data_IF_941709900538
#
_entry.id   IF_941709900538
#
_cell.length_a   1.000
_cell.length_b   1.000
_cell.length_c   1.000
_cell.angle_alpha   90.00
_cell.angle_beta   90.00
_cell.angle_gamma   90.00
#
_symmetry.space_group_name_H-M   'P 1'
#
loop_
_entity.id
_entity.type
_entity.pdbx_description
1 polymer ?
#
# COMPACT_ATOMS: atom_id res chain seq x y z
N UNK A 1 21.70 4.94 13.77
CA UNK A 1 21.44 5.28 13.02
C UNK A 1 19.91 5.42 12.80
N UNK A 2 19.06 6.42 12.31
CA UNK A 2 17.76 6.52 12.81
C UNK A 2 16.98 7.20 10.69
N UNK A 3 16.27 6.49 10.60
CA UNK A 3 15.42 6.38 9.57
C UNK A 3 14.08 6.73 9.15
N UNK A 4 13.66 7.79 8.59
CA UNK A 4 11.91 7.58 8.72
C UNK A 4 11.47 7.55 7.41
N UNK A 5 10.37 7.28 7.02
CA UNK A 5 9.58 6.45 5.77
C UNK A 5 8.36 7.46 5.64
N UNK A 6 8.12 8.19 4.94
CA UNK A 6 6.75 8.78 5.00
C UNK A 6 6.25 8.11 3.48
N UNK A 7 5.01 7.79 3.88
CA UNK A 7 4.04 6.98 2.31
C UNK A 7 2.76 7.97 2.16
N UNK A 8 2.77 8.57 1.37
CA UNK A 8 1.31 9.77 0.99
C UNK A 8 0.51 9.10 0.27
N UNK A 9 -0.33 7.96 0.74
CA UNK A 9 -1.32 7.27 -0.18
C UNK A 9 -2.63 8.47 -0.08
N UNK A 10 -3.35 7.69 -1.07
CA UNK A 10 -4.60 8.25 -1.56
C UNK A 10 -6.02 8.51 -0.38
N UNK A 11 -5.83 7.17 0.39
CA UNK A 11 -6.62 6.86 1.96
C UNK A 11 -6.03 7.67 2.79
N UNK A 12 -4.73 7.56 3.00
CA UNK A 12 -3.99 7.71 4.39
C UNK A 12 -2.47 8.27 4.20
N UNK A 13 -2.27 9.06 4.93
CA UNK A 13 -0.40 9.30 4.99
C UNK A 13 -0.04 9.20 6.35
N UNK A 14 1.06 8.16 6.34
CA UNK A 14 2.03 7.46 7.22
C UNK A 14 3.33 7.84 7.25
N UNK A 15 3.98 7.86 8.33
CA UNK A 15 5.32 8.40 9.01
C UNK A 15 5.70 6.87 10.00
N UNK A 16 6.76 6.26 9.40
CA UNK A 16 7.60 5.11 10.51
C UNK A 16 8.95 5.43 10.48
N UNK A 17 9.24 6.15 11.74
CA UNK A 17 10.64 6.09 12.19
C UNK A 17 10.81 4.57 12.78
N UNK A 18 11.98 4.55 12.37
CA UNK A 18 13.04 3.22 12.79
C UNK A 18 14.54 3.41 13.40
N UNK A 19 14.87 2.80 13.93
CA UNK A 19 16.53 2.54 14.47
C UNK A 19 17.05 1.18 13.85
N UNK A 20 18.04 1.51 13.13
CA UNK A 20 18.96 0.57 12.41
C UNK A 20 19.43 0.38 13.19
N UNK A 21 19.45 -1.51 13.42
CA UNK A 21 19.78 -2.47 14.17
C UNK A 21 21.48 -2.72 13.72
N UNK A 22 22.66 -2.73 14.73
CA UNK A 22 24.13 -2.62 14.31
C UNK A 22 24.64 -4.04 14.65
N UNK A 23 23.57 -4.91 15.79
CA UNK A 23 24.48 -6.28 16.00
C UNK A 23 23.75 -7.48 15.21
N UNK A 24 24.67 -7.61 14.35
CA UNK A 24 24.27 -8.84 13.35
C UNK A 24 23.82 -9.84 14.08
N UNK A 25 23.50 -10.22 15.45
CA UNK A 25 22.85 -11.16 15.56
C UNK A 25 20.87 -10.95 16.20
N UNK A 26 20.65 -9.62 15.63
CA UNK A 26 19.30 -9.07 15.60
C UNK A 26 18.74 -9.61 14.49
N UNK A 27 17.73 -10.03 14.68
CA UNK A 27 16.72 -11.27 13.42
C UNK A 27 15.90 -9.83 12.53
N UNK A 28 15.45 -8.70 13.66
CA UNK A 28 15.09 -7.21 12.51
C UNK A 28 16.05 -6.33 12.45
N UNK A 29 16.43 -5.94 10.82
CA UNK A 29 16.78 -5.11 10.78
C UNK A 29 17.01 -3.62 11.14
N UNK A 30 15.43 -3.48 11.12
CA UNK A 30 15.01 -1.95 11.73
C UNK A 30 14.29 -2.24 12.97
N UNK A 31 14.80 -1.80 13.96
CA UNK A 31 13.74 -1.69 15.68
C UNK A 31 12.49 -0.47 15.17
N UNK A 32 11.47 -0.34 14.96
CA UNK A 32 10.17 0.49 15.42
C UNK A 32 10.95 1.10 16.36
N UNK A 33 10.30 2.95 16.29
CA UNK A 33 10.22 3.83 17.56
C UNK A 33 9.09 4.26 17.57
N UNK A 34 8.50 4.97 15.84
CA UNK A 34 7.55 5.39 16.31
C UNK A 34 6.78 4.95 14.79
N UNK A 35 5.35 4.88 14.91
CA UNK A 35 4.47 4.53 13.60
C UNK A 35 3.40 5.74 13.65
N UNK A 36 2.97 7.26 12.97
CA UNK A 36 1.34 7.54 12.61
C UNK A 36 0.71 7.09 11.16
N UNK A 37 -0.53 6.93 11.77
CA UNK A 37 -1.04 7.14 10.83
C UNK A 37 -2.65 8.05 10.82
N UNK A 38 -2.40 9.07 9.59
CA UNK A 38 -3.33 10.07 9.30
C UNK A 38 -4.58 9.99 8.10
N UNK A 39 -5.36 9.40 8.66
CA UNK A 39 -6.97 9.38 7.20
C UNK A 39 -7.50 10.52 6.60
N UNK A 40 -6.62 11.23 5.64
CA UNK A 40 -6.87 12.42 5.31
C UNK A 40 -7.70 12.40 4.29
N UNK A 41 -7.42 10.99 2.63
CA UNK A 41 -8.51 10.77 2.15
C UNK A 41 -8.46 11.60 0.56
N UNK A 42 -6.97 11.86 0.53
CA UNK A 42 -6.48 12.56 -0.74
C UNK A 42 -7.34 12.34 -1.90
N UNK A 43 -7.60 10.66 -1.93
CA UNK A 43 -8.16 10.45 -2.96
C UNK A 43 -9.64 10.72 -3.27
N UNK A 44 -10.36 11.18 -2.42
CA UNK A 44 -11.91 11.61 -2.60
C UNK A 44 -12.00 12.69 -3.61
N UNK A 45 -10.75 13.80 -3.21
CA UNK A 45 -10.65 14.89 -3.98
C UNK A 45 -10.18 14.78 -5.47
N UNK A 46 -9.06 14.25 -5.41
CA UNK A 46 -8.35 13.83 -6.79
C UNK A 46 -8.91 12.90 -7.99
N UNK A 47 -9.14 11.80 -7.22
CA UNK A 47 -9.85 10.75 -8.59
C UNK A 47 -11.19 11.66 -8.77
N UNK A 48 -12.17 12.18 -8.29
CA UNK A 48 -13.12 13.29 -8.55
C UNK A 48 -13.38 14.31 -9.27
N UNK A 49 -12.37 15.00 -8.84
CA UNK A 49 -12.18 16.49 -9.25
C UNK A 49 -10.90 16.89 -9.59
N UNK A 50 -9.65 16.06 -9.77
CA UNK A 50 -8.64 16.03 -10.58
C UNK A 50 -8.00 17.16 -9.77
N UNK A 51 -8.48 17.47 -8.71
CA UNK A 51 -7.66 18.40 -7.76
C UNK A 51 -7.86 18.25 -5.93
N UNK A 52 -6.63 18.36 -5.20
CA UNK A 52 -6.94 18.49 -3.81
C UNK A 52 -7.27 19.66 -3.27
N UNK A 53 -8.64 19.58 -2.76
CA UNK A 53 -9.28 20.60 -1.96
C UNK A 53 -8.48 21.76 -1.02
N UNK A 54 -9.08 22.94 -0.85
CA UNK A 54 -8.48 23.92 0.43
C UNK A 54 -8.80 22.84 1.60
N UNK A 55 -9.44 22.73 2.16
CA UNK A 55 -9.59 22.25 3.57
C UNK A 55 -8.55 20.87 3.22
N UNK A 56 -9.10 20.05 2.79
CA UNK A 56 -7.76 18.56 2.58
C UNK A 56 -6.11 19.24 2.75
N UNK A 57 -6.15 20.46 1.28
CA UNK A 57 -4.54 20.74 1.69
C UNK A 57 -4.33 21.00 2.91
N UNK A 58 -5.06 21.69 3.49
CA UNK A 58 -4.82 22.65 5.33
C UNK A 58 -4.32 21.36 5.85
N UNK A 59 -5.64 20.22 5.96
CA UNK A 59 -4.77 19.45 6.92
C UNK A 59 -3.83 18.56 6.62
N UNK A 60 -3.64 18.14 5.56
CA UNK A 60 -2.27 17.53 4.90
C UNK A 60 -1.38 18.54 5.23
N UNK A 61 -0.87 19.67 5.13
CA UNK A 61 0.11 20.69 5.27
C UNK A 61 0.24 20.42 6.86
N UNK A 62 -0.92 20.31 7.43
CA UNK A 62 -0.64 20.32 9.21
C UNK A 62 -0.08 19.09 9.33
N UNK A 63 -0.24 17.86 9.10
CA UNK A 63 0.38 16.34 8.90
C UNK A 63 2.05 16.38 8.66
N UNK A 64 2.24 16.82 7.65
CA UNK A 64 3.61 16.61 7.16
C UNK A 64 4.48 17.91 8.04
N UNK A 65 3.61 18.88 8.38
CA UNK A 65 4.60 19.40 9.71
C UNK A 65 4.52 19.23 10.74
N UNK A 66 3.42 18.01 11.45
CA UNK A 66 3.84 17.37 12.79
C UNK A 66 4.66 16.16 12.26
N UNK A 67 4.75 15.59 11.05
CA UNK A 67 5.94 15.19 10.35
C UNK A 67 7.19 14.98 11.12
N UNK A 68 7.49 16.49 10.57
CA UNK A 68 8.88 17.19 9.93
C UNK A 68 9.23 17.21 12.10
N UNK A 69 8.36 17.83 12.79
CA UNK A 69 8.54 18.14 13.89
C UNK A 69 8.83 16.60 14.95
N UNK A 70 8.14 15.55 14.80
CA UNK A 70 8.42 14.24 14.97
C UNK A 70 9.54 13.84 14.72
N UNK A 71 10.06 13.75 13.18
CA UNK A 71 11.41 13.49 12.93
C UNK A 71 12.58 14.80 13.10
N UNK A 72 12.43 15.78 13.45
CA UNK A 72 13.36 16.19 14.29
C UNK A 72 13.37 16.09 15.82
N UNK A 73 12.68 15.59 16.39
CA UNK A 73 12.20 15.56 17.84
C UNK A 73 13.04 13.94 18.23
N UNK A 74 12.61 13.09 16.94
CA UNK A 74 13.70 11.69 16.91
C UNK A 74 15.08 11.92 17.06
N UNK A 75 15.50 12.77 16.25
CA UNK A 75 16.37 13.10 15.39
C UNK A 75 16.80 12.18 14.62
N UNK A 76 16.23 12.15 13.34
CA UNK A 76 16.26 11.29 12.15
C UNK A 76 17.21 11.95 11.46
N UNK A 77 18.10 10.58 11.24
CA UNK A 77 19.43 10.96 10.54
C UNK A 77 19.30 11.51 8.37
N UNK A 78 18.30 10.44 8.27
CA UNK A 78 17.85 10.39 6.56
C UNK A 78 16.26 9.45 6.77
N UNK A 79 15.58 10.71 5.73
CA UNK A 79 14.37 10.08 5.65
C UNK A 79 13.91 10.73 3.90
N UNK A 80 12.94 9.61 3.56
CA UNK A 80 12.69 10.01 2.61
C UNK A 80 10.56 9.82 2.51
N UNK A 81 10.32 10.61 1.65
CA UNK A 81 9.07 10.86 1.35
C UNK A 81 8.50 10.85 -0.06
N UNK A 82 7.43 9.36 -0.21
CA UNK A 82 6.87 9.48 -1.58
C UNK A 82 5.16 9.22 -1.31
N UNK A 83 4.53 9.99 -2.69
CA UNK A 83 3.23 10.62 -3.03
C UNK A 83 3.13 9.89 -3.91
N UNK A 84 1.52 8.73 -3.75
CA UNK A 84 1.25 8.24 -4.92
C UNK A 84 0.22 8.54 -5.66
N UNK A 85 -0.59 7.53 -6.20
CA UNK A 85 -1.70 7.79 -6.86
C UNK A 85 -2.25 9.40 -6.92
N UNK A 86 -2.84 9.92 -5.72
CA UNK A 86 -3.74 11.03 -5.29
C UNK A 86 -2.88 11.77 -5.49
N UNK A 87 -1.85 12.20 -5.27
CA UNK A 87 -1.04 13.39 -5.61
C UNK A 87 0.06 13.27 -7.03
N UNK A 88 -0.23 12.02 -7.83
CA UNK A 88 0.32 11.81 -8.78
C UNK A 88 -0.88 12.74 -9.98
N UNK A 89 -2.05 12.28 -9.63
CA UNK A 89 -2.93 12.83 -10.83
C UNK A 89 -3.74 13.74 -10.58
N UNK A 90 -3.50 14.94 -9.64
CA UNK A 90 -4.37 15.99 -8.71
C UNK A 90 -3.57 17.17 -9.75
N UNK A 91 -4.19 17.50 -10.21
CA UNK A 91 -3.21 18.71 -11.19
C UNK A 91 -2.81 20.25 -10.00
N UNK A 92 -3.08 20.20 -9.00
CA UNK A 92 -2.32 20.95 -7.90
C UNK A 92 -1.39 20.35 -6.98
N UNK A 93 -0.96 18.97 -7.09
CA UNK A 93 -0.26 18.07 -6.65
C UNK A 93 1.02 18.16 -6.28
N UNK A 94 1.84 19.04 -7.29
CA UNK A 94 3.57 19.33 -7.67
C UNK A 94 3.27 20.58 -6.60
N UNK A 95 2.14 21.60 -7.17
CA UNK A 95 1.98 22.60 -6.12
C UNK A 95 2.01 22.55 -4.54
N UNK A 96 1.72 21.72 -4.60
CA UNK A 96 1.29 21.28 -2.72
C UNK A 96 2.42 20.85 -2.10
N UNK A 97 2.87 19.87 -2.86
CA UNK A 97 4.12 19.59 -2.84
C UNK A 97 6.00 20.47 -1.99
N UNK A 98 5.65 21.12 -3.37
CA UNK A 98 6.82 22.50 -3.44
C UNK A 98 6.40 23.55 -2.09
N UNK A 99 5.11 23.67 -1.80
CA UNK A 99 4.60 24.18 -1.11
C UNK A 99 4.82 24.09 0.45
N UNK A 100 4.70 22.95 0.67
CA UNK A 100 5.45 21.92 2.20
C UNK A 100 6.78 21.93 2.19
N UNK A 101 7.52 21.99 0.80
CA UNK A 101 8.83 22.20 1.03
C UNK A 101 9.17 23.27 1.61
N UNK A 102 9.08 24.36 1.05
CA UNK A 102 9.42 25.96 1.61
C UNK A 102 8.99 26.14 2.63
N UNK A 103 7.66 26.05 3.42
CA UNK A 103 7.32 25.67 4.67
C UNK A 103 8.25 25.34 5.59
N UNK A 104 8.24 23.91 5.89
CA UNK A 104 8.93 22.91 6.37
C UNK A 104 10.43 22.03 5.96
N UNK A 105 10.96 22.54 5.18
CA UNK A 105 12.06 22.00 4.38
C UNK A 105 11.72 20.34 3.92
N UNK A 106 10.32 19.56 4.27
CA UNK A 106 10.23 17.89 3.98
C UNK A 106 9.61 18.12 2.30
N UNK A 107 11.03 17.58 1.94
CA UNK A 107 10.76 17.24 0.31
C UNK A 107 10.16 15.77 0.19
N UNK A 108 9.13 16.06 -0.67
CA UNK A 108 7.93 14.59 -1.26
C UNK A 108 8.06 14.88 -2.46
N UNK A 109 8.72 13.75 -2.73
CA UNK A 109 8.96 12.52 -3.97
C UNK A 109 7.70 12.03 -4.97
N UNK A 110 6.96 12.48 -6.07
CA UNK A 110 5.54 12.13 -6.71
C UNK A 110 6.20 11.07 -7.17
N UNK A 111 5.88 9.61 -7.33
CA UNK A 111 6.28 8.63 -7.76
C UNK A 111 5.27 8.52 -8.77
N UNK A 112 6.01 7.30 -9.58
CA UNK A 112 5.02 6.40 -10.84
C UNK A 112 4.63 5.07 -10.17
N UNK A 113 3.27 4.76 -10.47
CA UNK A 113 3.22 3.23 -9.81
C UNK A 113 4.49 1.99 -10.35
N UNK A 114 5.01 2.29 -12.05
CA UNK A 114 6.10 1.66 -11.73
C UNK A 114 7.18 1.60 -10.47
N UNK A 115 7.47 2.57 -10.09
CA UNK A 115 8.32 2.81 -8.82
C UNK A 115 7.53 2.64 -7.76
N UNK A 116 6.82 2.32 -7.81
CA UNK A 116 5.96 2.13 -6.24
C UNK A 116 6.03 0.09 -6.16
N UNK A 117 5.98 -0.25 -7.17
CA UNK A 117 5.83 -1.43 -7.24
C UNK A 117 7.58 -2.32 -6.84
N UNK A 118 8.73 -1.25 -7.25
CA UNK A 118 9.88 -1.79 -7.05
C UNK A 118 10.29 -1.08 -5.81
N UNK A 119 9.63 0.17 -5.25
CA UNK A 119 9.51 0.00 -3.43
C UNK A 119 9.23 -1.02 -2.88
N UNK A 120 8.11 -1.41 -2.92
CA UNK A 120 7.55 -2.70 -2.52
C UNK A 120 8.10 -3.62 -2.49
N UNK A 121 8.29 -3.96 -3.61
CA UNK A 121 9.18 -5.15 -4.05
C UNK A 121 10.44 -5.47 -3.50
N UNK A 122 10.95 -4.44 -2.92
CA UNK A 122 11.88 -4.35 -1.82
C UNK A 122 12.09 -5.12 -0.27
N UNK A 123 10.86 -4.45 0.12
CA UNK A 123 10.35 -4.54 1.15
C UNK A 123 9.68 -6.46 1.83
N UNK A 124 9.42 -6.75 0.33
CA UNK A 124 9.20 -8.65 0.48
C UNK A 124 9.86 -9.30 0.03
N UNK A 125 11.15 -8.88 -0.40
CA UNK A 125 12.03 -9.95 -1.32
C UNK A 125 12.52 -10.91 -0.94
N UNK A 126 12.71 -10.87 0.55
CA UNK A 126 12.70 -11.77 1.71
C UNK A 126 11.72 -13.16 1.82
N UNK A 127 10.73 -12.97 1.29
CA UNK A 127 9.53 -13.63 1.47
C UNK A 127 9.49 -14.57 -0.38
N UNK A 128 10.19 -14.49 -0.76
CA UNK A 128 10.75 -14.76 -2.05
C UNK A 128 11.11 -16.38 -1.93
N UNK A 129 10.91 -17.58 -2.20
CA UNK A 129 11.10 -18.61 -2.22
C UNK A 129 12.12 -19.27 -3.57
N UNK A 130 13.36 -19.68 -3.22
CA UNK A 130 13.75 -20.75 -4.75
C UNK A 130 13.07 -21.33 -4.92
N UNK A 131 12.69 -20.92 -6.74
CA UNK A 131 11.77 -21.99 -7.53
C UNK A 131 10.50 -22.15 -7.60
N UNK A 132 9.88 -20.67 -6.48
CA UNK A 132 8.27 -20.59 -6.59
C UNK A 132 7.91 -19.34 -7.31
N UNK A 133 6.76 -18.96 -8.05
CA UNK A 133 6.52 -18.18 -9.03
C UNK A 133 5.26 -17.56 -7.88
N UNK A 134 5.35 -16.47 -7.99
CA UNK A 134 4.63 -15.61 -7.48
C UNK A 134 3.87 -14.13 -7.96
N UNK A 135 3.21 -14.03 -7.88
CA UNK A 135 1.70 -12.94 -8.27
C UNK A 135 1.88 -11.86 -7.54
N UNK A 136 2.37 -10.90 -7.25
CA UNK A 136 2.82 -9.60 -6.27
C UNK A 136 1.51 -8.68 -6.40
N UNK A 137 0.50 -8.46 -5.72
CA UNK A 137 -0.55 -7.64 -5.83
C UNK A 137 -0.57 -6.45 -4.52
N UNK A 138 -0.70 -5.40 -4.75
CA UNK A 138 -0.47 -4.24 -3.68
C UNK A 138 -1.67 -3.51 -4.77
N UNK A 139 -2.75 -3.47 -3.62
CA UNK A 139 -4.20 -2.79 -3.78
C UNK A 139 -4.01 -1.46 -2.79
N UNK A 140 -3.95 -0.09 -3.60
CA UNK A 140 -4.05 0.85 -2.93
C UNK A 140 -5.12 1.57 -2.62
N UNK A 141 -5.24 3.11 -2.38
CA UNK A 141 -6.22 3.81 -2.15
C UNK A 141 -6.99 4.30 -4.02
N UNK A 142 -5.87 4.69 -4.59
CA UNK A 142 -6.24 5.08 -5.84
C UNK A 142 -5.33 3.98 -7.36
N UNK A 143 -4.78 3.25 -6.94
CA UNK A 143 -4.04 2.48 -8.38
C UNK A 143 -3.68 1.14 -7.28
N UNK A 144 -3.85 -0.11 -8.29
CA UNK A 144 -3.85 -1.71 -7.79
C UNK A 144 -2.06 -1.86 -8.64
N UNK A 145 -0.76 -2.12 -7.53
CA UNK A 145 0.04 -2.59 -8.54
C UNK A 145 0.39 -4.36 -8.32
N UNK A 146 0.36 -4.36 -9.75
CA UNK A 146 0.72 -6.16 -9.96
C UNK A 146 2.17 -6.58 -10.52
N UNK A 147 2.95 -7.46 -10.02
CA UNK A 147 4.17 -7.75 -10.82
C UNK A 147 4.31 -9.37 -10.63
N UNK A 148 4.48 -9.71 -11.81
CA UNK A 148 4.80 -11.33 -11.50
C UNK A 148 6.24 -11.59 -11.19
N UNK A 149 7.03 -12.13 -10.19
CA UNK A 149 8.24 -12.64 -9.81
C UNK A 149 8.57 -14.12 -9.85
N UNK A 150 9.41 -14.38 -10.34
CA UNK A 150 10.72 -15.82 -10.39
C UNK A 150 12.09 -15.45 -9.94
N UNK A 151 11.73 -16.41 -8.75
CA UNK A 151 13.46 -16.93 -8.36
C UNK A 151 13.57 -15.52 -7.76
N UNK A 152 12.92 -15.00 -7.13
CA UNK A 152 13.01 -13.58 -6.81
C UNK A 152 13.07 -11.93 -7.42
N UNK A 153 13.30 -12.26 -8.77
CA UNK A 153 13.19 -11.37 -10.11
C UNK A 153 11.93 -10.92 -10.46
N UNK A 154 11.46 -9.87 -10.78
CA UNK A 154 10.91 -9.20 -11.22
C UNK A 154 10.39 -9.62 -12.74
N UNK A 155 9.59 -10.06 -13.50
CA UNK A 155 9.37 -10.59 -15.05
C UNK A 155 8.83 -9.24 -16.12
N UNK A 156 7.31 -9.04 -15.12
CA UNK A 156 6.76 -7.86 -15.63
C UNK A 156 5.97 -7.29 -14.31
N UNK A 157 5.72 -6.26 -14.91
CA UNK A 157 5.03 -5.54 -13.98
C UNK A 157 3.89 -4.57 -14.50
N UNK A 158 2.79 -3.90 -13.48
CA UNK A 158 2.02 -2.80 -14.13
C UNK A 158 0.89 -2.49 -13.08
N UNK A 159 0.78 -1.01 -13.15
CA UNK A 159 -0.09 -0.44 -12.36
C UNK A 159 -1.05 -0.12 -13.10
N UNK A 160 -2.67 -0.39 -12.58
CA UNK A 160 -3.65 -0.08 -13.32
C UNK A 160 -4.48 1.06 -12.31
N UNK A 161 -5.19 2.49 -12.73
CA UNK A 161 -6.27 2.77 -12.11
C UNK A 161 -7.71 2.41 -11.60
N UNK A 162 -7.02 0.98 -10.54
CA UNK A 162 -8.29 0.73 -9.82
C UNK A 162 -7.51 0.43 -8.56
N UNK A 163 -8.36 1.28 -7.65
CA UNK A 163 -8.34 1.13 -5.67
C UNK A 163 -9.49 1.27 -5.30
N UNK A 164 -9.42 1.02 -3.78
CA UNK A 164 -10.56 1.32 -2.66
C UNK A 164 -11.29 2.26 -3.17
N UNK A 165 -10.69 3.55 -2.85
CA UNK A 165 -11.26 4.68 -2.78
C UNK A 165 -11.78 5.14 -3.80
N UNK A 166 -10.96 5.13 -5.32
CA UNK A 166 -11.49 5.24 -6.51
C UNK A 166 -12.73 4.38 -6.84
N UNK A 167 -12.87 2.46 -6.14
CA UNK A 167 -13.95 2.38 -6.09
C UNK A 167 -15.44 2.64 -5.49
N UNK A 168 -15.20 2.98 -4.60
CA UNK A 168 -15.67 3.83 -3.66
C UNK A 168 -16.98 5.00 -4.11
N UNK A 169 -15.98 5.83 -4.89
CA UNK A 169 -16.06 6.81 -5.57
C UNK A 169 -16.82 6.86 -7.01
N UNK A 170 -16.98 5.52 -7.12
CA UNK A 170 -17.56 5.22 -8.74
C UNK A 170 -16.56 5.60 -9.59
N UNK A 171 -15.44 6.01 -10.05
CA UNK A 171 -14.42 5.95 -10.76
C UNK A 171 -13.36 4.96 -11.65
N UNK A 172 -14.54 3.81 -11.15
CA UNK A 172 -13.82 2.75 -12.09
C UNK A 172 -14.83 2.62 -13.17
N UNK A 173 -14.21 2.06 -14.29
CA UNK A 173 -15.16 1.68 -15.47
C UNK A 173 -14.47 0.42 -15.89
N UNK A 174 -15.80 -0.42 -16.24
CA UNK A 174 -15.31 -2.35 -17.04
C UNK A 174 -14.49 -2.08 -17.75
N UNK A 175 -14.30 -1.16 -18.70
CA UNK A 175 -12.83 -0.99 -19.19
C UNK A 175 -11.43 -1.42 -18.53
N UNK A 176 -11.26 -0.88 -17.19
CA UNK A 176 -10.38 -1.38 -16.25
C UNK A 176 -10.05 -2.52 -15.90
N UNK A 177 -11.62 -2.89 -15.43
CA UNK A 177 -11.50 -4.26 -15.08
C UNK A 177 -10.51 -5.54 -16.11
N UNK A 178 -11.46 -5.63 -17.59
CA UNK A 178 -11.16 -6.21 -18.55
C UNK A 178 -9.65 -6.02 -18.97
N UNK A 179 -9.25 -5.01 -18.59
CA UNK A 179 -7.31 -4.61 -18.59
C UNK A 179 -6.87 -4.86 -17.75
N UNK A 180 -7.15 -5.09 -17.12
CA UNK A 180 -6.41 -6.58 -15.73
C UNK A 180 -6.77 -7.57 -15.84
N UNK A 181 -8.05 -8.15 -15.91
CA UNK A 181 -7.72 -9.42 -16.43
C UNK A 181 -6.94 -9.85 -17.47
N UNK A 182 -7.48 -9.65 -18.70
CA UNK A 182 -6.63 -9.66 -19.83
C UNK A 182 -4.69 -9.71 -18.95
N UNK A 183 -4.33 -8.63 -18.82
CA UNK A 183 -3.13 -8.62 -18.23
C UNK A 183 -2.57 -9.58 -17.28
N UNK A 184 -3.40 -9.85 -16.47
CA UNK A 184 -3.48 -11.13 -15.33
C UNK A 184 -3.41 -12.62 -16.15
N UNK A 185 -4.00 -12.67 -16.77
CA UNK A 185 -4.81 -14.23 -17.62
C UNK A 185 -3.21 -14.25 -19.07
N UNK A 186 -3.03 -13.29 -19.33
CA UNK A 186 -1.56 -13.29 -20.16
C UNK A 186 -0.57 -13.57 -19.33
N UNK A 187 -0.36 -13.09 -17.98
CA UNK A 187 1.30 -13.18 -17.79
C UNK A 187 1.22 -14.36 -16.79
N UNK A 188 -0.01 -14.73 -16.42
CA UNK A 188 0.17 -16.00 -15.77
C UNK A 188 0.02 -17.11 -16.43
N UNK A 189 -0.94 -16.86 -17.50
CA UNK A 189 -1.32 -18.99 -18.08
C UNK A 189 -0.45 -19.88 -18.14
N UNK A 190 0.90 -19.61 -18.16
CA UNK A 190 2.15 -20.34 -18.38
C UNK A 190 2.87 -20.78 -17.33
N UNK A 191 2.47 -20.10 -16.06
CA UNK A 191 3.24 -20.18 -15.09
C UNK A 191 2.68 -21.32 -13.89
N UNK A 192 3.53 -22.00 -13.26
CA UNK A 192 2.90 -23.14 -12.46
C UNK A 192 2.66 -22.98 -11.16
N UNK A 193 1.71 -23.55 -10.39
CA UNK A 193 2.05 -23.75 -9.23
C UNK A 193 2.20 -22.22 -8.46
N UNK A 194 1.29 -20.92 -9.10
CA UNK A 194 1.80 -19.27 -8.72
C UNK A 194 0.99 -18.99 -7.68
N UNK A 195 1.55 -18.94 -6.11
CA UNK A 195 1.02 -18.33 -5.35
C UNK A 195 0.91 -16.81 -5.32
N UNK A 196 -0.06 -15.88 -4.61
CA UNK A 196 0.44 -15.03 -4.21
C UNK A 196 0.90 -14.06 -3.29
N UNK A 197 1.78 -12.90 -3.40
CA UNK A 197 1.89 -11.89 -2.02
C UNK A 197 1.45 -10.69 -1.92
N UNK A 198 0.38 -10.38 -1.01
CA UNK A 198 -0.44 -9.66 -0.70
C UNK A 198 -0.18 -8.47 -0.19
N UNK A 199 0.11 -7.30 -0.29
CA UNK A 199 0.53 -5.87 0.04
C UNK A 199 -0.46 -4.89 0.31
N UNK A 200 -0.93 -4.44 1.62
CA UNK A 200 -1.09 -3.37 1.67
C UNK A 200 -2.04 -3.19 3.14
N UNK A 201 -2.29 -1.73 3.80
CA UNK A 201 -3.41 -2.23 5.02
C UNK A 201 -4.10 -2.61 5.69
N UNK A 202 -5.29 -2.90 4.23
CA UNK A 202 -6.43 -3.25 4.08
C UNK A 202 -6.17 -4.66 4.09
N UNK A 203 -5.49 -5.58 3.29
CA UNK A 203 -5.31 -6.90 3.18
C UNK A 203 -4.54 -7.46 4.72
N UNK A 204 -3.58 -6.71 4.93
CA UNK A 204 -3.12 -7.06 6.29
C UNK A 204 -4.27 -7.21 7.67
N UNK A 205 -5.22 -6.49 7.43
CA UNK A 205 -6.08 -5.98 8.69
C UNK A 205 -7.01 -7.29 8.32
N UNK A 206 -7.57 -8.11 7.24
CA UNK A 206 -8.03 -8.85 6.51
C UNK A 206 -7.42 -10.22 6.67
N UNK A 207 -6.25 -10.37 6.50
CA UNK A 207 -5.45 -11.25 6.77
C UNK A 207 -5.50 -12.05 8.65
N UNK A 208 -5.16 -10.63 9.13
CA UNK A 208 -5.46 -11.24 10.88
C UNK A 208 -6.64 -11.28 11.03
N UNK A 209 -7.55 -10.91 10.41
CA UNK A 209 -9.07 -11.43 11.02
C UNK A 209 -9.15 -12.84 10.55
N UNK A 210 -8.97 -13.56 9.36
CA UNK A 210 -8.59 -14.77 8.94
C UNK A 210 -7.93 -15.82 9.72
N UNK A 211 -6.76 -15.30 10.26
CA UNK A 211 -6.04 -16.17 10.80
C UNK A 211 -5.24 -15.57 11.83
N UNK A 212 -5.81 -15.46 12.62
CA UNK A 212 -4.90 -14.53 13.89
C UNK A 212 -3.60 -15.24 14.49
N UNK A 213 -3.72 -16.23 14.48
CA UNK A 213 -2.41 -17.24 14.55
C UNK A 213 -1.13 -17.38 13.92
N UNK A 214 -1.56 -17.04 12.57
CA UNK A 214 -0.94 -17.00 11.18
C UNK A 214 -1.17 -15.79 10.88
N UNK A 215 -1.23 -14.87 10.83
CA UNK A 215 -1.41 -13.45 9.78
C UNK A 215 -0.94 -13.58 8.92
N UNK A 216 0.40 -14.04 8.20
CA UNK A 216 0.74 -13.80 7.25
C UNK A 216 0.27 -14.54 6.14
N UNK A 217 -0.93 -15.75 6.35
CA UNK A 217 -1.03 -16.37 5.27
C UNK A 217 -2.50 -16.75 5.58
N UNK A 218 -3.03 -16.94 4.28
CA UNK A 218 -4.53 -17.36 3.99
C UNK A 218 -4.94 -18.06 2.56
N UNK A 219 -6.08 -18.82 2.30
CA UNK A 219 -6.37 -19.37 1.13
C UNK A 219 -7.26 -18.21 0.75
N UNK A 220 -7.61 -18.30 -1.09
CA UNK A 220 -8.21 -17.55 -1.72
C UNK A 220 -10.30 -18.00 -1.31
N UNK A 221 -10.12 -18.86 -0.44
CA UNK A 221 -11.55 -19.39 -0.07
C UNK A 221 -11.64 -18.87 0.89
N UNK A 222 -10.74 -18.97 1.89
CA UNK A 222 -11.04 -17.83 3.15
C UNK A 222 -11.24 -16.36 2.66
N UNK A 223 -10.58 -15.51 1.99
CA UNK A 223 -10.99 -14.53 1.62
C UNK A 223 -12.66 -14.19 0.92
N UNK A 224 -12.55 -15.09 0.35
CA UNK A 224 -14.35 -15.05 -0.50
C UNK A 224 -14.74 -15.16 0.73
N UNK A 225 -14.92 -16.15 1.77
CA UNK A 225 -15.63 -16.65 2.65
C UNK A 225 -15.90 -14.98 3.97
N UNK A 226 -14.70 -14.54 3.89
CA UNK A 226 -14.78 -13.00 4.09
C UNK A 226 -15.67 -12.01 3.84
N UNK A 227 -15.47 -12.02 2.24
CA UNK A 227 -15.95 -10.70 1.43
C UNK A 227 -17.46 -10.80 1.62
N UNK A 228 -18.30 -12.43 1.29
CA UNK A 228 -19.17 -12.80 1.33
C UNK A 228 -20.30 -12.56 2.56
N UNK A 229 -19.24 -12.36 3.87
CA UNK A 229 -19.34 -11.87 5.15
C UNK A 229 -19.76 -10.64 5.27
N UNK A 230 -18.65 -9.53 4.84
CA UNK A 230 -18.18 -8.07 5.16
C UNK A 230 -19.19 -7.53 3.83
N UNK A 231 -19.67 -7.81 2.81
CA UNK A 231 -20.49 -7.58 1.99
C UNK A 231 -21.71 -7.57 2.17
N UNK A 232 -22.55 -7.98 2.87
CA UNK A 232 -23.88 -7.92 3.63
C UNK A 232 -24.24 -7.13 4.80
N UNK A 233 -22.79 -6.58 5.29
CA UNK A 233 -23.00 -5.80 6.47
C UNK A 233 -23.32 -3.83 6.18
N UNK A 234 -23.75 -3.32 7.00
CA UNK A 234 -23.73 -2.37 7.02
C UNK A 234 -21.75 -1.15 7.56
N UNK A 235 -22.15 -0.13 7.01
CA UNK A 235 -20.65 0.47 7.13
C UNK A 235 -20.06 0.22 8.79
N UNK A 236 -21.55 0.66 10.06
CA UNK A 236 -21.52 0.84 11.44
C UNK A 236 -21.38 -0.19 12.29
N UNK A 237 -21.94 -1.94 11.17
CA UNK A 237 -21.64 -3.11 11.57
C UNK A 237 -20.52 -3.52 11.43
N UNK A 238 -20.26 -2.63 10.19
CA UNK A 238 -18.24 -3.49 10.13
C UNK A 238 -17.50 -2.52 11.11
N UNK A 239 -18.16 -0.55 11.52
CA UNK A 239 -17.23 -1.13 12.46
C UNK A 239 -17.37 -1.06 14.14
N UNK A 240 -18.58 -1.49 14.19
CA UNK A 240 -18.96 -2.09 15.85
C UNK A 240 -18.49 -3.73 15.65
N UNK A 241 -18.70 -4.43 14.71
CA UNK A 241 -18.14 -6.24 14.74
C UNK A 241 -16.60 -6.13 14.62
N UNK A 242 -16.28 -5.61 13.63
CA UNK A 242 -14.78 -5.80 13.14
C UNK A 242 -14.03 -4.63 13.92
N UNK A 243 -14.23 -3.75 14.52
CA UNK A 243 -13.67 -3.00 15.21
C UNK A 243 -12.93 -1.67 14.48
N UNK A 244 -13.29 -1.35 13.21
CA UNK A 244 -12.60 -0.79 12.30
C UNK A 244 -12.96 0.43 12.40
N UNK A 245 -12.09 1.53 12.19
CA UNK A 245 -12.03 3.17 11.51
C UNK A 245 -13.34 3.32 10.36
N UNK A 246 -13.70 4.36 10.65
CA UNK A 246 -14.64 4.69 9.31
C UNK A 246 -14.07 4.23 8.18
N UNK A 247 -12.54 5.07 7.80
CA UNK A 247 -12.09 5.32 6.92
C UNK A 247 -11.01 3.32 6.64
N UNK A 248 -11.79 2.68 7.15
CA UNK A 248 -11.66 1.58 6.66
C UNK A 248 -12.47 0.56 6.67
N UNK A 249 -13.39 0.93 7.29
CA UNK A 249 -14.70 0.24 7.38
C UNK A 249 -15.47 0.86 5.92
N UNK A 250 -15.18 1.46 4.82
CA UNK A 250 -16.40 1.72 3.71
C UNK A 250 -15.54 1.09 2.40
N UNK A 251 -14.20 0.75 3.19
CA UNK A 251 -13.36 0.43 1.84
C UNK A 251 -12.56 -1.38 1.63
N UNK A 252 -13.21 -1.90 3.28
CA UNK A 252 -12.98 -3.34 3.24
C UNK A 252 -13.55 -4.48 2.84
N UNK A 253 -14.52 -4.20 2.05
CA UNK A 253 -15.01 -5.02 1.15
C UNK A 253 -14.72 -4.90 -0.55
N UNK A 254 -14.66 -3.97 -0.66
CA UNK A 254 -14.55 -3.47 -1.85
C UNK A 254 -12.67 -4.12 -1.91
N UNK A 255 -11.86 -4.11 -1.10
CA UNK A 255 -10.80 -3.99 -1.16
C UNK A 255 -10.63 -5.85 -1.21
N UNK A 256 -11.53 -6.19 -0.46
CA UNK A 256 -11.20 -8.05 -0.57
C UNK A 256 -11.93 -8.20 -1.99
N UNK A 257 -12.96 -7.42 -2.55
CA UNK A 257 -13.40 -7.75 -4.30
C UNK A 257 -12.26 -7.50 -5.42
N UNK A 258 -11.46 -6.74 -4.99
CA UNK A 258 -10.53 -6.77 -6.34
C UNK A 258 -8.95 -7.14 -5.91
N UNK A 259 -8.92 -8.18 -4.62
CA UNK A 259 -7.96 -8.69 -4.30
C UNK A 259 -8.59 -10.32 -5.01
N UNK A 260 -9.93 -10.44 -4.83
CA UNK A 260 -10.38 -12.05 -5.47
C UNK A 260 -10.74 -12.22 -6.75
N UNK A 261 -11.07 -10.86 -7.39
CA UNK A 261 -10.88 -11.10 -8.69
C UNK A 261 -9.30 -11.41 -9.39
N UNK A 262 -8.78 -10.51 -8.96
CA UNK A 262 -7.44 -10.99 -9.11
C UNK A 262 -6.53 -12.53 -8.68
N UNK A 263 -6.79 -12.95 -7.78
CA UNK A 263 -6.91 -14.61 -7.91
C UNK A 263 -7.60 -15.39 -8.56
N UNK A 264 -8.72 -15.08 -8.75
CA UNK A 264 -9.73 -15.74 -9.66
C UNK A 264 -9.27 -15.86 -10.70
N UNK A 265 -8.91 -14.66 -11.82
CA UNK A 265 -7.64 -14.62 -12.83
C UNK A 265 -6.47 -15.17 -12.91
N UNK A 266 -5.70 -15.16 -12.29
CA UNK A 266 -4.20 -16.20 -12.09
C UNK A 266 -4.53 -17.12 -11.11
N UNK A 267 -6.00 -18.02 -11.02
CA UNK A 267 -6.33 -19.08 -10.57
C UNK A 267 -5.49 -19.89 -9.35
N UNK A 268 -5.05 -18.71 -8.65
CA UNK A 268 -4.61 -18.29 -7.48
C UNK A 268 -5.49 -18.97 -6.11
N UNK A 269 -4.84 -19.88 -5.23
CA UNK A 269 -5.27 -20.84 -4.06
C UNK A 269 -4.82 -20.08 -2.87
N UNK A 270 -2.93 -19.98 -3.22
CA UNK A 270 -2.18 -19.60 -1.64
C UNK A 270 -1.83 -18.27 -1.37
N UNK A 271 -2.06 -17.41 -0.85
CA UNK A 271 -1.93 -16.24 -0.21
C UNK A 271 -0.88 -15.70 0.74
N UNK A 272 0.00 -15.44 0.64
CA UNK A 272 0.93 -14.37 1.42
C UNK A 272 0.94 -13.17 1.82
N UNK A 273 0.73 -12.97 3.15
CA UNK A 273 0.23 -11.03 3.21
C UNK A 273 0.97 -10.70 4.47
N UNK A 274 2.30 -10.73 4.04
CA UNK A 274 3.51 -9.97 4.53
C UNK A 274 3.03 -8.78 5.41
N UNK A 275 3.32 -8.46 6.33
CA UNK A 275 3.19 -7.25 7.50
C UNK A 275 3.75 -6.16 6.52
N UNK A 276 4.22 -5.72 5.12
CA UNK A 276 5.20 -5.31 4.62
C UNK A 276 4.33 -3.98 3.60
N UNK A 277 5.25 -3.10 3.23
CA UNK A 277 4.66 -2.30 2.13
C UNK A 277 5.44 -1.01 1.62
N UNK A 278 4.86 0.00 1.13
CA UNK A 278 5.78 1.37 0.27
C UNK A 278 6.69 1.50 1.73
N UNK A 279 6.41 1.67 2.69
CA UNK A 279 6.88 2.40 3.90
C UNK A 279 8.24 1.81 4.40
N UNK A 280 8.04 0.47 4.09
CA UNK A 280 9.20 -0.64 4.54
C UNK A 280 10.09 -0.61 3.42
N UNK A 281 9.56 -0.52 2.31
CA UNK A 281 10.31 -0.69 1.14
C UNK A 281 11.31 1.28 0.98
N UNK A 282 10.67 1.83 1.17
CA UNK A 282 11.36 3.23 1.32
C UNK A 282 12.70 2.88 2.76
N UNK A 283 12.14 2.58 3.65
CA UNK A 283 13.43 2.45 4.99
C UNK A 283 14.36 1.61 4.04
N UNK A 284 14.12 0.10 3.37
CA UNK A 284 14.99 -0.92 2.96
C UNK A 284 15.57 0.50 2.07
N UNK A 285 15.44 1.07 1.06
CA UNK A 285 16.17 2.14 0.36
C UNK A 285 16.97 3.25 0.70
N UNK A 286 16.50 3.39 2.01
CA UNK A 286 17.09 4.38 2.43
C UNK A 286 17.99 3.74 3.30
N UNK A 287 18.65 2.49 3.67
CA UNK A 287 19.46 1.64 4.12
C UNK A 287 20.35 1.79 3.06
N UNK A 288 20.28 0.88 2.09
CA UNK A 288 20.96 0.61 1.08
C UNK A 288 22.09 2.10 0.71
N UNK A 289 21.16 2.98 0.95
CA UNK A 289 22.05 4.01 0.15
C UNK A 289 23.00 4.63 1.13
N UNK A 290 22.65 4.69 2.51
CA UNK A 290 23.41 5.48 3.32
C UNK A 290 24.19 4.32 4.65
N UNK A 291 24.39 3.26 4.01
CA UNK A 291 24.47 2.09 5.01
C UNK A 291 25.69 1.25 4.36
#
# INVERSE_FOLDING_TARGET
>A
MKLAAIDIGSNAVRLLIVRVNENPNDKELFKKLEFVRVPIRLGDDSFKYQRISKEKNKIFKKAMQSFKLMMDAFEVDHYMACATSAMREADNGKKIAEKIYDKCGLKINIITGVRESEIILRSIKDYFKPNTNYLTIDVGGGSTELAVVRNGKMLNSASFNIGTVRMVDGAVNEKTWLTIESWVKHKTENIPDLEAVVTSGTINKISFMLNPENPENFTREQLKAFHRKVSKMSIMERMDNLKLNPDRADIIDVSADIYLRILNWGNIEIVHAPNAGLKDGILNELYDKFY
#
